data_IF_100922847157
#
_entry.id   IF_100922847157
#
_cell.length_a   1.000
_cell.length_b   1.000
_cell.length_c   1.000
_cell.angle_alpha   90.00
_cell.angle_beta   90.00
_cell.angle_gamma   90.00
#
_symmetry.space_group_name_H-M   'P 1'
#
loop_
_entity.id
_entity.type
_entity.pdbx_description
1 polymer ?
#
# COMPACT_ATOMS: atom_id res chain seq x y z
N UNK A 1 29.30 -41.17 -1.63
CA UNK A 1 28.28 -41.25 -0.26
C UNK A 1 27.30 -39.72 -1.01
N UNK A 2 26.20 -39.71 -1.46
CA UNK A 2 25.66 -38.43 -1.88
C UNK A 2 24.16 -38.55 -0.74
N UNK A 3 23.85 -39.49 -0.22
CA UNK A 3 22.52 -39.26 0.75
C UNK A 3 22.75 -38.34 2.02
N UNK A 4 23.74 -38.32 2.35
CA UNK A 4 23.65 -37.01 3.52
C UNK A 4 24.06 -35.99 3.37
N UNK A 5 24.37 -35.10 1.53
CA UNK A 5 24.13 -34.12 1.71
C UNK A 5 22.75 -34.20 1.21
N UNK A 6 21.98 -34.56 0.42
CA UNK A 6 20.38 -34.43 -0.15
C UNK A 6 19.86 -34.23 1.35
N UNK A 7 20.26 -35.25 2.16
CA UNK A 7 19.17 -34.83 3.53
C UNK A 7 19.28 -33.59 4.33
N UNK A 8 21.13 -33.01 4.31
CA UNK A 8 20.87 -31.56 4.53
C UNK A 8 20.31 -30.84 3.81
N UNK A 9 19.94 -30.70 2.41
CA UNK A 9 19.29 -29.60 2.10
C UNK A 9 17.72 -29.98 2.28
N UNK A 10 17.42 -31.27 2.35
CA UNK A 10 15.33 -31.41 2.89
C UNK A 10 15.74 -30.87 4.17
N UNK A 11 16.94 -31.09 5.24
CA UNK A 11 16.73 -30.42 6.62
C UNK A 11 16.63 -28.89 6.67
N UNK A 12 17.21 -28.14 5.86
CA UNK A 12 17.55 -26.58 5.42
C UNK A 12 16.29 -26.39 4.75
N UNK A 13 16.18 -26.68 3.91
CA UNK A 13 14.83 -26.39 2.97
C UNK A 13 12.93 -26.35 4.35
N UNK A 14 13.28 -27.21 4.77
CA UNK A 14 12.04 -27.66 6.59
C UNK A 14 12.66 -26.08 6.90
N UNK A 15 13.52 -25.72 7.22
CA UNK A 15 13.64 -24.34 8.01
C UNK A 15 13.19 -23.37 7.54
N UNK A 16 13.61 -23.01 6.27
CA UNK A 16 13.48 -21.88 5.23
C UNK A 16 11.69 -22.35 4.95
N UNK A 17 11.16 -22.98 4.67
CA UNK A 17 9.03 -23.71 4.28
C UNK A 17 8.88 -23.07 6.13
N UNK A 18 9.69 -22.86 6.91
CA UNK A 18 8.88 -22.28 8.43
C UNK A 18 9.53 -20.88 8.58
N UNK A 19 10.28 -20.15 8.03
CA UNK A 19 10.17 -18.99 7.91
C UNK A 19 11.60 -18.49 7.95
N UNK A 20 12.40 -19.22 8.24
CA UNK A 20 13.98 -19.30 8.47
C UNK A 20 14.43 -19.11 7.26
N UNK A 21 14.87 -17.71 6.60
CA UNK A 21 15.60 -17.85 5.57
C UNK A 21 16.73 -17.19 5.40
N UNK A 22 17.37 -17.37 6.40
CA UNK A 22 18.91 -17.17 6.69
C UNK A 22 19.49 -18.71 6.94
N UNK A 23 19.11 -19.40 7.08
CA UNK A 23 18.85 -21.09 6.75
C UNK A 23 19.72 -21.30 5.22
N UNK A 24 20.53 -21.70 5.43
CA UNK A 24 22.15 -22.17 4.28
C UNK A 24 22.70 -23.59 5.07
N UNK A 25 22.95 -24.14 3.42
CA UNK A 25 23.83 -25.14 3.52
C UNK A 25 24.89 -25.08 3.44
N UNK A 26 26.09 -25.22 3.62
CA UNK A 26 27.78 -25.24 3.81
C UNK A 26 27.75 -26.43 2.91
N UNK A 27 28.68 -25.92 1.50
CA UNK A 27 29.03 -26.27 0.38
C UNK A 27 30.33 -26.35 0.94
N UNK A 28 31.15 -27.93 1.05
CA UNK A 28 32.65 -28.05 1.03
C UNK A 28 32.81 -29.31 0.23
N UNK A 29 32.40 -28.80 -1.32
CA UNK A 29 32.39 -29.85 -2.41
C UNK A 29 32.41 -29.29 -3.96
N UNK A 30 33.15 -29.48 -4.72
CA UNK A 30 33.15 -29.01 -6.32
C UNK A 30 32.59 -30.00 -7.01
N UNK A 31 32.15 -30.70 -6.44
CA UNK A 31 31.05 -31.87 -7.35
C UNK A 31 29.66 -31.10 -7.87
N UNK A 32 28.40 -32.64 -8.72
CA UNK A 32 27.91 -31.83 -8.79
C UNK A 32 26.73 -31.84 -7.84
N UNK A 33 26.99 -32.57 -6.16
CA UNK A 33 26.70 -32.09 -4.82
C UNK A 33 26.56 -30.63 -4.54
N UNK A 34 28.02 -30.13 -4.77
CA UNK A 34 28.34 -28.98 -4.12
C UNK A 34 27.52 -28.18 -5.30
N UNK A 35 27.62 -28.01 -6.20
CA UNK A 35 26.47 -26.91 -7.21
C UNK A 35 25.62 -26.97 -6.94
N UNK A 36 24.83 -27.87 -6.55
CA UNK A 36 23.19 -28.07 -5.99
C UNK A 36 22.75 -27.57 -4.96
N UNK A 37 23.80 -27.53 -3.77
CA UNK A 37 23.92 -27.11 -2.74
C UNK A 37 24.30 -25.51 -2.78
N UNK A 38 24.98 -24.97 -3.81
CA UNK A 38 24.98 -23.66 -4.07
C UNK A 38 23.85 -22.82 -4.47
N UNK A 39 23.06 -23.57 -5.81
CA UNK A 39 21.48 -23.05 -6.45
C UNK A 39 20.68 -23.26 -5.30
N UNK A 40 20.72 -23.69 -4.59
CA UNK A 40 19.87 -23.80 -3.16
C UNK A 40 19.47 -23.30 -2.39
N UNK A 41 21.09 -22.45 -1.68
CA UNK A 41 21.42 -21.35 -1.10
C UNK A 41 20.96 -20.02 -2.16
N UNK A 42 21.13 -19.66 -3.24
CA UNK A 42 21.07 -18.68 -4.15
C UNK A 42 19.47 -18.63 -4.15
N UNK A 43 18.74 -20.03 -4.40
CA UNK A 43 16.88 -19.61 -4.62
C UNK A 43 17.11 -19.18 -2.85
N UNK A 44 17.36 -19.85 -2.14
CA UNK A 44 16.67 -19.26 -0.75
C UNK A 44 16.97 -17.49 -0.70
N UNK A 45 18.68 -17.38 -0.83
CA UNK A 45 18.77 -15.62 -1.07
C UNK A 45 17.62 -14.97 -1.98
N UNK A 46 17.13 -15.34 -3.33
CA UNK A 46 16.67 -14.61 -4.25
C UNK A 46 15.32 -15.21 -3.65
N UNK A 47 14.57 -15.74 -2.79
CA UNK A 47 13.39 -15.78 -2.26
C UNK A 47 13.05 -14.72 -0.72
N UNK A 48 14.17 -14.55 -0.25
CA UNK A 48 14.23 -13.45 0.76
C UNK A 48 14.09 -12.06 0.22
N UNK A 49 14.87 -12.01 -0.87
CA UNK A 49 15.00 -10.81 -1.54
C UNK A 49 13.79 -10.31 -1.82
N UNK A 50 13.17 -11.29 -2.82
CA UNK A 50 12.02 -11.24 -3.51
C UNK A 50 10.50 -11.28 -2.11
N UNK A 51 10.66 -11.61 -0.74
CA UNK A 51 9.48 -11.19 -0.21
C UNK A 51 9.94 -9.56 0.69
N UNK A 52 11.10 -9.39 0.75
CA UNK A 52 11.31 -7.70 1.02
C UNK A 52 11.35 -6.92 -0.02
N UNK A 53 11.23 -7.23 -1.35
CA UNK A 53 10.67 -6.24 -2.76
C UNK A 53 9.35 -6.24 -2.40
N UNK A 54 8.71 -7.34 -2.06
CA UNK A 54 7.27 -7.11 -2.21
C UNK A 54 6.61 -6.65 -0.60
N UNK A 55 7.30 -6.94 0.50
CA UNK A 55 7.11 -5.54 1.63
C UNK A 55 6.91 -4.13 1.11
N UNK A 56 8.10 -4.25 -0.02
CA UNK A 56 8.38 -2.78 0.13
C UNK A 56 7.05 -1.83 -0.61
N UNK A 57 6.81 -2.57 -1.75
CA UNK A 57 5.86 -2.22 -2.78
C UNK A 57 4.84 -1.97 -1.84
N UNK A 58 4.42 -3.08 -1.22
CA UNK A 58 3.11 -2.97 -0.49
C UNK A 58 2.83 -2.00 0.62
N UNK A 59 4.21 -1.20 0.98
CA UNK A 59 4.39 0.13 2.28
C UNK A 59 4.19 1.55 1.18
N UNK A 60 4.77 1.15 0.07
CA UNK A 60 4.79 2.26 -0.96
C UNK A 60 3.42 2.77 -1.54
N UNK A 61 2.47 1.41 -1.59
CA UNK A 61 1.07 1.30 -2.44
C UNK A 61 0.05 1.89 -1.22
N UNK A 62 0.28 1.51 0.52
CA UNK A 62 -0.10 1.95 1.75
C UNK A 62 0.28 3.74 1.61
N UNK A 63 1.15 3.97 0.99
CA UNK A 63 1.27 5.53 1.13
C UNK A 63 0.92 5.99 0.09
N UNK A 64 0.80 5.50 -1.24
CA UNK A 64 0.10 5.94 -1.72
C UNK A 64 -1.61 6.02 -2.41
N UNK A 65 -1.58 5.40 -1.72
CA UNK A 65 -3.05 5.10 -0.82
C UNK A 65 -3.65 6.25 -0.12
N UNK A 66 -2.87 6.23 1.10
CA UNK A 66 -2.89 7.55 2.05
C UNK A 66 -2.98 8.59 1.42
N UNK A 67 -1.98 9.15 0.63
CA UNK A 67 -1.66 10.48 -0.15
C UNK A 67 -2.81 10.35 -1.27
N UNK A 68 -3.45 9.66 -1.44
CA UNK A 68 -4.57 10.18 -2.93
C UNK A 68 -5.91 10.10 -2.24
N UNK A 69 -6.13 9.47 -0.93
CA UNK A 69 -7.39 9.83 0.21
C UNK A 69 -6.96 10.91 0.71
N UNK A 70 -5.86 11.63 0.81
CA UNK A 70 -5.78 13.08 1.84
C UNK A 70 -5.68 14.30 0.52
N UNK A 71 -4.89 14.00 -0.78
CA UNK A 71 -5.59 14.29 -2.15
C UNK A 71 -7.41 14.69 -2.08
N UNK A 72 -7.85 13.74 -2.17
CA UNK A 72 -9.23 13.80 -2.25
C UNK A 72 -9.58 14.73 -0.87
N UNK A 73 -9.29 14.66 0.12
CA UNK A 73 -9.73 15.79 1.14
C UNK A 73 -8.48 16.39 1.75
N UNK A 74 -8.43 17.30 1.20
CA UNK A 74 -7.55 18.14 1.25
C UNK A 74 -8.04 18.94 2.59
N UNK A 75 -6.96 18.94 3.42
CA UNK A 75 -6.95 18.86 5.14
C UNK A 75 -7.30 20.43 5.22
N UNK A 76 -6.65 21.37 4.22
CA UNK A 76 -6.55 22.83 4.42
C UNK A 76 -7.32 23.72 3.81
N UNK A 77 -8.19 22.93 2.69
CA UNK A 77 -9.73 23.17 2.44
C UNK A 77 -10.67 23.34 3.34
N UNK A 78 -11.03 21.93 3.67
CA UNK A 78 -11.96 21.78 5.06
C UNK A 78 -11.66 22.99 5.68
N UNK A 79 -10.17 23.06 6.26
CA UNK A 79 -10.23 24.12 7.34
C UNK A 79 -10.50 26.14 7.11
N UNK A 80 -9.83 25.78 5.84
CA UNK A 80 -10.16 27.38 5.00
C UNK A 80 -11.96 27.39 4.63
N UNK A 81 -12.52 26.30 4.28
CA UNK A 81 -13.71 26.80 3.96
C UNK A 81 -14.84 26.46 5.55
N UNK A 82 -14.30 25.84 6.39
CA UNK A 82 -14.96 26.49 7.64
C UNK A 82 -14.81 27.54 8.52
N UNK A 83 -13.09 28.19 8.21
CA UNK A 83 -13.02 29.34 8.72
C UNK A 83 -13.52 30.41 7.66
N UNK A 84 -13.90 30.60 6.71
CA UNK A 84 -14.63 31.05 5.79
C UNK A 84 -16.24 31.64 6.25
N UNK A 85 -16.39 30.35 6.79
CA UNK A 85 -18.13 29.89 6.97
C UNK A 85 -18.04 31.03 8.72
N UNK A 86 -16.93 30.77 9.32
CA UNK A 86 -17.26 31.24 10.57
C UNK A 86 -17.12 32.96 10.57
N UNK A 87 -16.60 33.42 9.24
CA UNK A 87 -15.95 34.97 9.08
C UNK A 87 -17.36 35.28 8.97
N UNK A 88 -18.11 34.61 7.85
CA UNK A 88 -19.31 35.65 6.86
C UNK A 88 -20.62 35.37 8.37
N UNK A 89 -20.05 33.78 9.57
CA UNK A 89 -20.98 34.59 10.39
C UNK A 89 -20.94 35.42 11.47
N UNK A 90 -19.49 36.01 11.43
CA UNK A 90 -19.27 36.50 12.66
C UNK A 90 -19.49 38.36 11.89
N UNK A 91 -19.55 38.25 10.70
CA UNK A 91 -20.18 39.49 10.05
C UNK A 91 -21.72 39.48 9.74
N UNK A 92 -22.35 38.78 10.67
CA UNK A 92 -23.74 38.66 10.61
C UNK A 92 -24.32 38.19 9.21
N UNK A 93 -23.22 37.82 8.27
CA UNK A 93 -24.15 36.95 7.00
C UNK A 93 -24.51 35.62 6.63
N UNK A 94 -25.22 36.00 7.88
CA UNK A 94 -26.19 34.29 8.04
C UNK A 94 -26.16 33.55 6.60
N UNK A 95 -27.26 34.05 5.74
CA UNK A 95 -27.74 33.20 4.53
C UNK A 95 -26.68 33.09 3.71
N UNK A 96 -25.41 33.95 3.17
CA UNK A 96 -24.10 33.64 2.79
C UNK A 96 -23.45 32.23 3.16
N UNK A 97 -23.49 32.18 4.96
CA UNK A 97 -22.90 31.25 5.34
C UNK A 97 -23.65 30.07 5.12
N UNK A 98 -24.94 29.81 5.16
CA UNK A 98 -26.05 28.73 5.27
C UNK A 98 -25.34 28.14 3.68
N UNK A 99 -25.93 29.14 2.89
CA UNK A 99 -25.01 28.43 1.55
C UNK A 99 -23.71 28.22 1.31
N UNK A 100 -22.89 28.89 2.01
CA UNK A 100 -21.65 27.81 1.99
C UNK A 100 -21.55 26.76 2.20
N UNK A 101 -22.68 26.42 3.53
CA UNK A 101 -22.36 25.15 4.22
C UNK A 101 -23.09 23.97 3.51
N UNK A 102 -24.06 24.53 2.55
CA UNK A 102 -24.61 23.73 1.54
C UNK A 102 -24.27 23.30 0.72
N UNK A 103 -23.61 24.03 -0.50
CA UNK A 103 -22.58 23.83 -1.16
C UNK A 103 -21.51 22.74 -0.78
N UNK A 104 -21.07 23.10 0.55
CA UNK A 104 -19.30 22.26 0.99
C UNK A 104 -20.43 20.87 0.95
N UNK A 105 -21.49 20.71 1.82
CA UNK A 105 -22.33 19.45 2.36
C UNK A 105 -22.56 18.56 1.16
N UNK A 106 -22.79 19.67 -0.01
CA UNK A 106 -23.07 18.57 -1.19
C UNK A 106 -21.90 18.10 -1.90
N UNK A 107 -20.55 18.49 -1.81
CA UNK A 107 -19.38 18.52 -2.48
C UNK A 107 -18.69 17.14 -1.61
N UNK A 108 -18.89 17.53 -0.15
CA UNK A 108 -18.43 16.49 0.16
C UNK A 108 -19.27 14.75 0.43
N UNK A 109 -20.31 15.11 0.16
CA UNK A 109 -20.91 14.13 -0.75
C UNK A 109 -20.97 13.25 -1.63
N UNK A 110 -20.34 14.21 -2.79
CA UNK A 110 -19.84 13.59 -4.04
C UNK A 110 -18.36 12.87 -3.72
N UNK A 111 -17.57 13.94 -3.26
CA UNK A 111 -16.23 13.73 -3.25
C UNK A 111 -16.50 12.20 -2.14
N UNK A 112 -16.88 11.74 -1.15
CA UNK A 112 -16.65 10.92 -0.25
C UNK A 112 -17.01 9.80 -1.22
N UNK A 113 -16.17 8.70 -1.34
CA UNK A 113 -17.11 7.34 -1.96
C UNK A 113 -18.42 6.85 -1.59
N UNK A 114 -19.25 6.76 -2.34
CA UNK A 114 -20.42 5.81 -1.78
C UNK A 114 -19.50 4.50 -1.98
N UNK A 115 -19.40 3.71 -0.62
CA UNK A 115 -18.77 2.78 -0.66
C UNK A 115 -18.50 0.90 -1.80
N UNK A 116 -19.39 1.78 -3.11
CA UNK A 116 -19.05 0.73 -4.26
C UNK A 116 -17.94 1.10 -5.19
N UNK A 117 -17.02 0.34 -5.44
CA UNK A 117 -15.68 0.19 -5.56
C UNK A 117 -15.82 1.02 -7.29
N UNK A 118 -16.64 1.72 -7.83
CA UNK A 118 -17.30 2.02 -9.43
C UNK A 118 -17.88 2.76 -9.47
N UNK A 119 -17.29 4.60 -9.39
CA UNK A 119 -18.17 5.34 -10.21
C UNK A 119 -18.38 5.09 -11.72
N UNK A 120 -19.25 5.93 -12.23
CA UNK A 120 -19.42 5.79 -13.45
C UNK A 120 -19.00 7.25 -13.99
N UNK A 121 -18.55 6.81 -15.85
CA UNK A 121 -17.71 7.75 -16.45
C UNK A 121 -18.85 9.56 -15.99
N UNK A 122 -19.83 8.84 -16.43
CA UNK A 122 -20.98 10.07 -16.73
C UNK A 122 -21.00 11.39 -14.99
N UNK A 123 -20.79 10.29 -13.70
CA UNK A 123 -21.00 11.23 -12.86
C UNK A 123 -19.37 11.68 -12.56
N UNK A 124 -18.10 11.14 -13.15
CA UNK A 124 -17.10 11.84 -13.07
C UNK A 124 -17.22 13.03 -13.86
N UNK A 125 -17.63 13.09 -15.12
CA UNK A 125 -17.89 14.43 -16.21
C UNK A 125 -18.33 15.54 -15.21
N UNK A 126 -20.14 15.20 -14.39
CA UNK A 126 -20.59 16.08 -13.57
C UNK A 126 -20.08 16.48 -12.17
N UNK A 127 -18.58 16.01 -11.52
CA UNK A 127 -17.82 16.32 -10.64
C UNK A 127 -17.39 18.03 -11.32
N UNK A 128 -16.63 17.37 -12.54
CA UNK A 128 -15.68 18.49 -12.93
C UNK A 128 -16.74 19.45 -13.59
N UNK A 129 -17.62 19.62 -14.12
CA UNK A 129 -18.31 20.98 -14.60
C UNK A 129 -19.02 21.87 -13.36
N UNK A 130 -18.77 21.79 -11.70
CA UNK A 130 -19.56 22.29 -11.03
C UNK A 130 -18.57 23.83 -10.21
#
# INVERSE_FOLDING_TARGET
WVTKPVINIKNTMGKVMSGDLKAKVEVDRDDEIGKLEESFNDMVKWLDDSIEEIKEKEKQKRIAELSFLQALINPHFLYNTLSGVRFLVSMNKNEEAEEMLYKFSKLLRNILPRASELISLEDEIEIIKT
#
